data_IF_795979224118
#
_entry.id   IF_795979224118
#
_cell.length_a   1.000
_cell.length_b   1.000
_cell.length_c   1.000
_cell.angle_alpha   90.00
_cell.angle_beta   90.00
_cell.angle_gamma   90.00
#
_symmetry.space_group_name_H-M   'P 1'
#
loop_
_entity.id
_entity.type
_entity.pdbx_description
1 polymer ?
#
# COMPACT_ATOMS: atom_id res chain seq x y z
N UNK A 1 -16.50 -16.01 -6.93
CA UNK A 1 -15.02 -16.62 -7.05
C UNK A 1 -14.64 -14.95 -7.16
N UNK A 2 -14.00 -13.98 -6.08
CA UNK A 2 -13.58 -12.80 -6.29
C UNK A 2 -12.36 -13.52 -7.12
N UNK A 3 -12.07 -12.40 -8.41
CA UNK A 3 -10.98 -13.01 -9.11
C UNK A 3 -9.44 -12.31 -8.31
N UNK A 4 -8.35 -13.16 -7.96
CA UNK A 4 -7.27 -13.20 -7.80
C UNK A 4 -6.29 -12.43 -7.94
N UNK A 5 -6.70 -12.05 -9.70
CA UNK A 5 -5.86 -11.02 -10.17
C UNK A 5 -4.95 -10.14 -9.57
N UNK A 6 -4.16 -9.38 -9.42
CA UNK A 6 -3.68 -8.28 -8.96
C UNK A 6 -3.90 -7.62 -10.45
N UNK A 7 -4.13 -5.86 -10.19
CA UNK A 7 -4.98 -5.15 -11.61
C UNK A 7 -3.37 -4.69 -12.33
N UNK A 8 -3.14 -4.53 -13.15
CA UNK A 8 -2.15 -3.94 -13.78
C UNK A 8 -1.71 -2.53 -13.14
N UNK A 9 -2.38 -1.59 -12.41
CA UNK A 9 -2.44 -0.75 -11.76
C UNK A 9 -1.05 -1.27 -10.27
N UNK A 10 -1.59 -2.94 -9.65
CA UNK A 10 -0.55 -2.96 -8.41
C UNK A 10 0.19 -3.52 -8.70
N UNK A 11 0.27 -4.17 -10.12
CA UNK A 11 1.47 -5.11 -11.05
C UNK A 11 2.56 -3.84 -10.98
N UNK A 12 2.77 -2.39 -11.23
CA UNK A 12 3.23 -1.56 -11.67
C UNK A 12 4.03 -1.41 -10.60
N UNK A 13 3.24 -1.37 -9.14
CA UNK A 13 3.88 -0.60 -7.96
C UNK A 13 4.67 -1.74 -7.35
N UNK A 14 4.07 -2.80 -7.66
CA UNK A 14 4.84 -4.14 -6.95
C UNK A 14 6.21 -4.59 -7.79
N UNK A 15 5.91 -4.45 -8.89
CA UNK A 15 7.62 -4.47 -9.81
C UNK A 15 8.34 -3.35 -9.40
N UNK A 16 7.78 -1.97 -9.73
CA UNK A 16 8.97 -1.04 -9.21
C UNK A 16 9.49 -0.93 -8.34
N UNK A 17 8.78 -1.22 -7.08
CA UNK A 17 9.38 -1.52 -5.54
C UNK A 17 10.69 -3.30 -5.64
N UNK A 18 10.03 -4.01 -6.25
CA UNK A 18 10.89 -4.73 -6.70
C UNK A 18 12.43 -5.08 -7.08
N UNK A 19 12.34 -4.34 -8.26
CA UNK A 19 12.89 -3.28 -9.64
C UNK A 19 13.91 -2.54 -8.24
N UNK A 20 13.25 -1.83 -7.54
CA UNK A 20 14.15 -1.07 -6.59
C UNK A 20 15.35 -2.24 -5.27
N UNK A 21 14.29 -2.99 -4.84
CA UNK A 21 15.38 -4.11 -4.31
C UNK A 21 16.22 -4.78 -5.05
N UNK A 22 16.04 -4.96 -6.41
CA UNK A 22 17.04 -5.54 -6.49
C UNK A 22 18.51 -4.69 -7.45
N UNK A 23 18.31 -3.22 -7.46
CA UNK A 23 19.32 -2.60 -8.12
C UNK A 23 20.21 -2.20 -6.92
N UNK A 24 19.51 -1.90 -5.88
CA UNK A 24 19.87 -1.47 -4.26
C UNK A 24 20.35 -2.32 -3.29
N UNK A 25 21.30 -3.28 -4.21
CA UNK A 25 21.91 -4.91 -2.86
C UNK A 25 20.56 -5.05 -2.02
N UNK A 26 19.33 -4.92 -2.20
CA UNK A 26 18.02 -4.65 -0.92
C UNK A 26 17.37 -5.88 -0.14
N UNK A 27 19.02 -6.47 0.05
CA UNK A 27 18.53 -7.71 1.13
C UNK A 27 18.44 -6.93 2.62
N UNK A 28 18.24 -5.23 2.15
CA UNK A 28 17.52 -4.60 3.58
C UNK A 28 16.72 -3.86 3.30
N UNK A 29 16.26 -4.13 2.65
CA UNK A 29 14.48 -2.94 2.33
C UNK A 29 13.70 -4.14 3.19
N UNK A 30 12.45 -2.99 3.55
CA UNK A 30 11.35 -4.11 4.00
C UNK A 30 10.53 -4.63 3.07
N UNK A 31 9.79 -5.86 4.16
CA UNK A 31 9.08 -6.95 3.24
C UNK A 31 8.41 -6.00 2.89
N UNK A 32 7.87 -6.16 1.64
CA UNK A 32 6.66 -5.59 1.45
C UNK A 32 5.67 -7.05 0.22
N UNK A 33 4.22 -7.33 1.18
CA UNK A 33 3.23 -8.43 1.21
C UNK A 33 2.66 -7.55 0.26
N UNK A 34 2.10 -8.37 -0.60
CA UNK A 34 1.25 -8.26 -1.30
C UNK A 34 -0.13 -8.75 -0.75
N UNK A 35 -1.25 -8.06 -1.25
CA UNK A 35 -2.89 -8.75 -0.68
C UNK A 35 -2.69 -9.23 0.49
N UNK A 36 -2.62 -8.66 1.60
CA UNK A 36 -2.55 -9.05 2.88
C UNK A 36 -4.11 -8.91 3.90
N UNK A 37 -4.80 -10.22 4.44
CA UNK A 37 -5.50 -9.97 4.95
C UNK A 37 -5.20 -9.15 6.62
N UNK A 38 -5.34 -7.98 7.33
CA UNK A 38 -5.08 -7.50 8.26
C UNK A 38 -5.41 -8.63 9.38
N UNK A 39 -5.80 -9.95 9.95
CA UNK A 39 -5.92 -10.64 10.54
C UNK A 39 -4.38 -11.09 10.66
N UNK A 40 -3.64 -11.41 9.61
CA UNK A 40 -2.06 -12.15 9.39
C UNK A 40 -1.54 -11.10 10.07
N UNK A 41 -2.05 -9.83 10.02
CA UNK A 41 -1.02 -8.77 10.85
C UNK A 41 -0.68 -9.56 12.35
N UNK A 42 1.06 -9.79 12.77
CA UNK A 42 1.01 -10.86 13.87
C UNK A 42 0.83 -9.74 15.21
N UNK A 43 0.82 -8.28 15.24
CA UNK A 43 0.45 -7.10 15.83
C UNK A 43 -0.92 -6.78 16.35
N UNK A 44 -1.81 -7.21 15.26
CA UNK A 44 -3.28 -7.23 15.71
C UNK A 44 -3.90 -7.53 16.06
N UNK A 45 -3.41 -9.17 16.46
CA UNK A 45 -3.89 -10.47 16.99
C UNK A 45 -4.33 -10.10 18.12
N UNK A 46 -3.52 -9.18 18.80
CA UNK A 46 -3.87 -8.72 20.51
C UNK A 46 -4.97 -7.42 20.44
N UNK A 47 -5.46 -6.90 19.40
CA UNK A 47 -6.35 -5.88 19.48
C UNK A 47 -7.44 -5.96 19.27
N UNK A 48 -7.56 -7.11 19.32
CA UNK A 48 -9.42 -7.79 18.79
C UNK A 48 -10.05 -7.73 19.85
N UNK A 49 -10.13 -7.08 20.88
CA UNK A 49 -10.63 -6.95 21.76
C UNK A 49 -12.44 -5.57 21.37
N UNK A 50 -11.84 -5.14 21.09
CA UNK A 50 -12.69 -4.31 20.23
C UNK A 50 -13.92 -5.01 19.74
N UNK A 51 -15.17 -4.81 19.26
CA UNK A 51 -16.08 -5.40 18.30
C UNK A 51 -16.30 -4.81 17.54
N UNK A 52 -16.11 -5.50 16.34
CA UNK A 52 -16.57 -5.34 14.79
C UNK A 52 -15.34 -5.72 14.39
N UNK A 53 -15.84 -6.38 12.76
CA UNK A 53 -15.13 -6.36 11.76
C UNK A 53 -14.29 -5.10 11.43
N UNK A 54 -13.38 -5.03 11.16
CA UNK A 54 -12.38 -4.22 10.04
C UNK A 54 -12.61 -4.27 8.36
N UNK A 55 -13.96 -3.24 8.41
CA UNK A 55 -14.65 -3.40 7.15
C UNK A 55 -14.10 -3.79 6.18
N UNK A 56 -12.78 -3.46 6.03
CA UNK A 56 -11.81 -3.94 4.95
C UNK A 56 -10.73 -4.57 5.52
N UNK A 57 -10.79 -6.24 5.41
CA UNK A 57 -10.21 -6.44 5.48
C UNK A 57 -8.75 -7.44 4.91
N UNK A 58 -8.65 -7.06 3.65
CA UNK A 58 -7.60 -7.18 2.28
C UNK A 58 -7.49 -5.53 2.20
N UNK A 59 -6.07 -5.87 1.83
CA UNK A 59 -5.52 -4.37 1.95
C UNK A 59 -4.77 -4.91 0.55
N UNK A 60 -4.40 -3.92 -0.47
CA UNK A 60 -3.53 -4.11 -1.41
C UNK A 60 -1.91 -4.72 -1.28
N UNK A 61 -1.39 -3.83 -0.19
CA UNK A 61 0.03 -4.27 0.09
C UNK A 61 -0.17 -3.74 1.58
N UNK A 62 0.41 -4.74 2.32
CA UNK A 62 1.22 -3.83 3.85
C UNK A 62 2.83 -4.16 3.34
N UNK A 63 3.81 -3.34 4.15
CA UNK A 63 5.25 -3.38 4.33
C UNK A 63 5.34 -3.16 6.05
N UNK A 64 6.27 -4.22 6.12
CA UNK A 64 6.61 -4.11 7.71
C UNK A 64 8.00 -3.37 7.74
N UNK A 65 7.79 -2.30 8.13
CA UNK A 65 8.96 -1.44 8.96
C UNK A 65 9.80 -1.79 9.97
N UNK A 66 11.07 -1.67 10.09
CA UNK A 66 11.36 -1.14 11.51
C UNK A 66 10.89 -0.12 12.54
N UNK A 67 11.38 -0.61 13.93
CA UNK A 67 10.10 -0.05 15.32
C UNK A 67 9.21 0.24 15.24
N UNK A 68 8.77 -1.40 15.07
CA UNK A 68 7.26 -1.81 14.57
C UNK A 68 5.81 -0.75 13.76
N UNK A 69 6.60 0.16 12.87
CA UNK A 69 6.15 0.70 11.79
C UNK A 69 4.95 -0.16 10.94
N UNK A 70 4.10 0.02 10.60
CA UNK A 70 3.34 -0.79 9.69
C UNK A 70 2.47 0.38 8.69
N UNK A 71 2.77 0.11 7.42
CA UNK A 71 2.26 0.87 5.68
C UNK A 71 1.54 0.08 5.48
N UNK A 72 0.36 0.60 5.17
CA UNK A 72 -0.84 0.22 3.85
C UNK A 72 -0.55 0.98 3.40
N UNK A 73 -0.40 0.23 1.68
CA UNK A 73 -0.72 1.08 0.66
C UNK A 73 -1.85 0.34 -0.32
N UNK A 74 -2.95 1.41 -0.69
CA UNK A 74 -4.04 1.05 -1.51
C UNK A 74 -3.90 1.72 -3.11
N UNK A 75 -4.05 1.17 -3.90
CA UNK A 75 -4.30 1.03 -5.46
C UNK A 75 -5.67 1.48 -5.80
N UNK A 76 -5.90 3.10 -6.32
CA UNK A 76 -7.21 3.54 -6.18
C UNK A 76 -7.46 3.44 -7.31
N UNK A 77 -8.72 2.69 -8.06
CA UNK A 77 -8.97 2.82 -9.51
C UNK A 77 -10.71 3.53 -8.84
N UNK A 78 -11.47 4.07 -10.15
CA UNK A 78 -12.49 4.06 -10.40
C UNK A 78 -13.35 3.16 -10.06
N UNK A 79 -13.31 2.14 -9.93
CA UNK A 79 -14.38 1.01 -9.31
C UNK A 79 -13.90 1.18 -7.76
N UNK A 80 -13.49 1.90 -6.96
CA UNK A 80 -13.86 1.77 -5.33
C UNK A 80 -14.59 3.31 -4.95
N UNK A 81 -15.03 3.87 -5.83
CA UNK A 81 -15.62 5.44 -5.64
C UNK A 81 -16.26 5.40 -6.45
N UNK A 82 -16.92 5.04 -7.41
CA UNK A 82 -17.92 4.87 -8.42
C UNK A 82 -18.54 3.85 -8.83
N UNK A 83 -20.34 4.02 -8.78
CA UNK A 83 -21.26 2.70 -9.45
C UNK A 83 -21.52 3.42 -10.86
N UNK A 84 -21.46 2.56 -11.83
CA UNK A 84 -21.85 2.58 -13.51
C UNK A 84 -21.00 3.71 -13.69
N UNK A 85 -19.64 4.15 -13.30
CA UNK A 85 -18.88 4.92 -13.65
C UNK A 85 -18.89 6.28 -13.63
N UNK A 86 -19.73 6.84 -12.65
CA UNK A 86 -20.27 8.17 -12.07
C UNK A 86 -19.60 7.65 -10.09
N UNK A 87 -19.09 8.83 -10.32
CA UNK A 87 -18.79 9.00 -8.55
C UNK A 87 -19.64 9.20 -8.14
N UNK A 88 -19.69 8.29 -6.56
CA UNK A 88 -20.37 7.83 -5.21
C UNK A 88 -19.66 8.43 -4.18
N UNK A 89 -20.61 9.59 -3.78
CA UNK A 89 -20.02 10.41 -2.84
C UNK A 89 -20.47 9.49 -1.55
N UNK A 90 -21.29 8.41 -1.36
CA UNK A 90 -21.58 7.50 -0.30
C UNK A 90 -20.08 6.39 0.36
N UNK A 91 -19.28 5.97 -1.85
CA UNK A 91 -18.42 5.05 -1.82
C UNK A 91 -17.04 5.65 -1.43
N UNK A 92 -17.18 7.23 -2.01
CA UNK A 92 -15.68 7.54 -1.35
C UNK A 92 -15.74 7.92 0.38
N UNK A 93 -17.00 8.30 0.89
CA UNK A 93 -16.91 8.43 2.35
C UNK A 93 -16.82 7.33 3.12
N UNK A 94 -17.05 6.25 2.84
CA UNK A 94 -16.89 4.94 3.36
C UNK A 94 -15.17 4.60 3.19
N UNK A 95 -14.80 4.86 1.99
CA UNK A 95 -13.36 4.47 1.87
C UNK A 95 -12.39 5.27 2.94
N UNK A 96 -12.95 6.75 2.81
CA UNK A 96 -11.81 7.47 3.73
C UNK A 96 -12.18 7.22 5.14
N UNK A 97 -13.43 6.63 5.63
CA UNK A 97 -13.68 6.41 6.79
C UNK A 97 -13.05 5.04 7.29
N UNK A 98 -12.74 4.00 6.37
CA UNK A 98 -11.69 2.83 6.42
C UNK A 98 -9.94 3.78 7.03
N UNK A 99 -10.27 4.62 5.60
CA UNK A 99 -8.75 4.29 5.97
C UNK A 99 -8.21 4.93 7.29
N UNK A 100 -9.29 6.64 8.03
CA UNK A 100 -8.95 6.83 9.57
C UNK A 100 -9.31 5.39 10.29
N UNK A 101 -9.76 4.68 9.99
CA UNK A 101 -10.19 3.19 11.14
C UNK A 101 -8.45 2.80 11.30
N UNK A 102 -8.05 2.21 9.86
CA UNK A 102 -6.05 1.71 9.80
C UNK A 102 -5.33 2.91 10.21
N UNK A 103 -5.39 4.15 10.15
CA UNK A 103 -4.94 5.06 11.01
C UNK A 103 -4.99 5.17 12.24
N UNK A 104 -5.83 5.01 13.02
CA UNK A 104 -5.98 5.03 14.49
C UNK A 104 -5.94 3.98 15.35
N UNK A 105 -5.93 2.71 14.14
CA UNK A 105 -4.99 1.12 14.48
C UNK A 105 -3.69 1.10 14.51
N UNK A 106 -2.94 2.28 14.24
CA UNK A 106 -1.40 2.60 14.38
C UNK A 106 -0.88 1.89 12.91
N UNK A 107 -1.56 2.06 11.66
CA UNK A 107 -1.20 2.12 10.33
C UNK A 107 -0.84 3.23 9.94
N UNK A 108 0.18 3.39 8.93
CA UNK A 108 0.37 4.34 8.23
C UNK A 108 -0.28 3.67 6.75
N UNK A 109 -1.06 4.98 6.62
CA UNK A 109 -2.13 4.30 5.03
C UNK A 109 -1.72 5.70 3.85
N UNK A 110 -0.94 4.71 2.82
CA UNK A 110 -1.40 5.42 1.97
C UNK A 110 -2.03 5.21 0.59
N UNK A 111 -2.19 5.99 -0.82
CA UNK A 111 -3.21 5.71 -1.65
C UNK A 111 -2.60 6.14 -2.58
N UNK A 112 -2.28 5.66 -3.89
CA UNK A 112 -1.95 5.74 -5.09
C UNK A 112 -3.25 5.58 -6.43
N UNK A 113 -3.63 6.54 -6.71
CA UNK A 113 -4.13 6.50 -7.70
C UNK A 113 -4.17 5.70 -8.98
N UNK A 114 -4.75 4.79 -9.60
CA UNK A 114 -4.16 3.84 -10.70
C UNK A 114 -4.21 4.64 -12.13
N UNK A 115 -4.30 5.68 -11.84
CA UNK A 115 -3.74 7.12 -12.86
C UNK A 115 -2.40 6.81 -12.77
N UNK A 116 -1.76 7.12 -11.69
CA UNK A 116 -0.19 7.14 -11.44
C UNK A 116 0.07 5.82 -11.63
N UNK A 117 -0.42 4.68 -11.64
CA UNK A 117 0.44 3.61 -11.96
C UNK A 117 -0.38 3.16 -13.62
N UNK A 118 -0.31 3.70 -14.18
CA UNK A 118 -0.61 3.58 -15.91
C UNK A 118 0.89 3.23 -16.31
N UNK A 119 0.77 1.86 -16.93
CA UNK A 119 1.96 1.95 -17.84
C UNK A 119 2.71 3.27 -18.49
N UNK A 120 1.32 4.09 -19.01
CA UNK A 120 2.53 5.21 -19.92
C UNK A 120 2.75 5.73 -18.69
N UNK A 121 2.63 5.83 -17.05
CA UNK A 121 2.69 6.84 -16.09
C UNK A 121 4.24 6.38 -15.19
N UNK A 122 4.76 7.18 -15.34
CA UNK A 122 6.50 7.31 -15.31
C UNK A 122 6.71 6.21 -13.77
N UNK A 123 7.36 5.19 -14.09
CA UNK A 123 7.87 4.21 -12.66
C UNK A 123 8.93 5.40 -11.63
N UNK A 124 9.09 6.57 -12.12
CA UNK A 124 10.13 7.52 -11.46
C UNK A 124 8.71 7.70 -10.35
N UNK A 125 7.61 7.67 -10.63
CA UNK A 125 6.83 8.92 -9.49
C UNK A 125 6.14 7.86 -8.55
N UNK A 126 6.36 6.14 -8.38
CA UNK A 126 6.23 5.59 -7.53
C UNK A 126 7.96 5.17 -6.87
N UNK A 127 8.84 5.22 -7.47
CA UNK A 127 10.27 4.60 -7.23
C UNK A 127 10.58 6.05 -6.61
N UNK A 128 10.23 7.55 -6.76
CA UNK A 128 10.76 8.49 -5.75
C UNK A 128 9.22 8.73 -4.54
N UNK A 129 8.11 7.95 -4.87
CA UNK A 129 7.49 7.83 -2.97
C UNK A 129 8.21 7.17 -2.38
N UNK A 130 8.50 5.63 -2.32
CA UNK A 130 9.36 4.76 -1.87
C UNK A 130 10.56 5.59 -1.41
N UNK A 131 11.43 6.22 -2.11
CA UNK A 131 12.64 7.03 -1.61
C UNK A 131 12.24 8.09 -0.52
N UNK A 132 11.23 8.49 -0.63
CA UNK A 132 10.82 9.51 0.35
C UNK A 132 10.03 9.02 1.63
N UNK A 133 9.35 7.95 1.34
CA UNK A 133 8.94 7.02 2.18
C UNK A 133 9.84 6.23 3.31
N UNK A 134 11.01 6.16 2.29
CA UNK A 134 11.65 5.16 3.09
C UNK A 134 13.13 6.26 3.90
N UNK A 135 13.06 7.54 3.48
CA UNK A 135 13.90 8.40 4.35
C UNK A 135 13.00 9.31 5.21
N UNK A 136 11.54 8.80 5.24
CA UNK A 136 11.00 9.37 6.21
C UNK A 136 10.72 8.68 7.39
N UNK A 137 10.67 6.99 7.28
CA UNK A 137 11.42 6.05 8.15
C UNK A 137 12.64 5.68 8.77
N UNK A 138 13.54 6.91 7.81
CA UNK A 138 14.60 6.65 8.35
C UNK A 138 15.53 5.24 7.86
N UNK A 139 14.80 4.11 6.67
CA UNK A 139 15.45 3.40 6.13
C UNK A 139 16.09 3.39 5.38
N UNK A 140 17.94 3.49 5.55
CA UNK A 140 19.06 3.69 4.29
C UNK A 140 18.78 3.00 3.02
N UNK A 141 18.20 3.44 2.20
CA UNK A 141 18.99 3.13 0.85
C UNK A 141 19.92 3.09 0.58
N UNK A 142 20.66 2.35 0.04
CA UNK A 142 22.22 2.52 -0.59
C UNK A 142 22.43 3.52 -1.43
N UNK A 143 23.21 4.06 -1.61
CA UNK A 143 23.82 5.19 -2.37
C UNK A 143 23.63 4.23 -3.76
N UNK A 144 22.89 4.75 -4.81
CA UNK A 144 22.77 4.62 -6.10
C UNK A 144 23.99 4.95 -6.69
N UNK A 145 24.69 3.97 -7.48
CA UNK A 145 25.53 4.06 -8.75
C UNK A 145 24.61 4.91 -9.19
N UNK A 146 25.21 6.20 -8.89
CA UNK A 146 25.51 7.71 -9.52
C UNK A 146 25.41 7.86 -11.19
N UNK A 147 24.46 7.69 -11.91
CA UNK A 147 24.71 7.45 -13.43
C UNK A 147 25.38 6.96 -14.44
#
# INVERSE_FOLDING_TARGET
>A
MHDLRASPPEEVLFHTYAALSFREEGHALPALIPQVYLHYDPYTAKRRAEPGPLARQRMDFLLLLPNRVRVVLEVDGQQHYSVDGKASPQLYAQMVSEDRQLSLSGYDVYRCGGHELDRNNNPRIVAGFFRELFQRYDILLPPSVTD
#
